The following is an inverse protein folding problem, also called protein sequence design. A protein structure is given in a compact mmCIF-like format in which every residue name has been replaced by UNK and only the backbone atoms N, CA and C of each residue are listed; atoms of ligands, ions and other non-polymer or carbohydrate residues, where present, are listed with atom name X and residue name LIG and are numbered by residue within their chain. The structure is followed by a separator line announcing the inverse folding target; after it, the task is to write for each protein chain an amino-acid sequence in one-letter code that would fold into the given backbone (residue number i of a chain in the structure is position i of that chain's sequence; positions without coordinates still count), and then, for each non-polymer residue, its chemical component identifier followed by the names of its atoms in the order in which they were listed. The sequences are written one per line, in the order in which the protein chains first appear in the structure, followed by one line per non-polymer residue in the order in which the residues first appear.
data_IF_092290395364
#
_entry.id   IF_092290395364
#
_cell.length_a   1.000
_cell.length_b   1.000
_cell.length_c   1.000
_cell.angle_alpha   90.00
_cell.angle_beta   90.00
_cell.angle_gamma   90.00
#
_symmetry.space_group_name_H-M   'P 1'
#
loop_
_entity.id
_entity.type
_entity.pdbx_description
1 polymer ?
#
# COMPACT_ATOMS: atom_id res chain seq x y z
N UNK A 1 -5.99 -3.42 3.72
CA UNK A 1 -7.04 -4.17 2.69
C UNK A 1 -6.12 -4.51 1.38
N UNK A 2 -6.55 -5.58 1.41
CA UNK A 2 -5.63 -6.19 0.04
C UNK A 2 -7.03 -6.47 -0.93
N UNK A 3 -7.21 -6.01 -2.18
CA UNK A 3 -8.01 -5.85 -2.98
C UNK A 3 -8.14 -5.80 -4.32
N UNK A 4 -6.43 -6.22 -4.73
CA UNK A 4 -6.11 -6.10 -6.22
C UNK A 4 -6.08 -7.96 -6.62
N UNK A 5 -5.42 -8.46 -5.39
CA UNK A 5 -5.21 -9.96 -5.14
C UNK A 5 -5.83 -10.75 -4.11
N UNK A 6 -6.35 -11.90 -4.28
CA UNK A 6 -6.03 -13.11 -3.12
C UNK A 6 -5.46 -14.24 -2.77
N UNK A 7 -5.53 -14.41 -1.74
CA UNK A 7 -4.95 -15.96 -1.63
C UNK A 7 -5.65 -17.14 -2.23
N UNK A 8 -4.60 -18.23 -2.80
CA UNK A 8 -5.24 -19.11 -3.29
C UNK A 8 -6.53 -19.91 -2.16
N UNK A 9 -6.57 -19.91 -1.04
CA UNK A 9 -7.44 -20.14 -0.32
C UNK A 9 -9.08 -19.51 0.07
N UNK A 10 -8.66 -18.31 -0.92
CA UNK A 10 -9.98 -17.47 -0.64
C UNK A 10 -11.14 -18.64 -1.41
N UNK A 11 -12.30 -18.30 -0.75
CA UNK A 11 -13.60 -18.85 -1.44
C UNK A 11 -13.85 -19.15 -2.98
N UNK A 12 -13.63 -17.68 -3.56
CA UNK A 12 -14.40 -17.84 -4.70
C UNK A 12 -13.24 -18.37 -5.44
N UNK A 13 -11.85 -18.36 -5.24
CA UNK A 13 -11.16 -18.77 -6.16
C UNK A 13 -10.76 -20.63 -5.80
N UNK A 14 -10.71 -21.20 -4.47
CA UNK A 14 -11.22 -22.91 -4.39
C UNK A 14 -12.72 -23.03 -5.15
N UNK A 15 -13.62 -22.37 -5.48
CA UNK A 15 -14.79 -22.51 -5.84
C UNK A 15 -14.70 -22.83 -7.27
N UNK A 16 -13.63 -21.64 -8.01
CA UNK A 16 -13.49 -22.00 -9.90
C UNK A 16 -12.13 -23.44 -9.57
N UNK A 17 -11.23 -23.14 -8.50
CA UNK A 17 -10.35 -25.02 -8.78
C UNK A 17 -11.40 -25.90 -8.62
N UNK A 18 -12.40 -25.80 -7.90
CA UNK A 18 -12.91 -27.52 -8.07
C UNK A 18 -13.99 -27.06 -9.21
N UNK A 19 -15.18 -26.42 -9.25
CA UNK A 19 -15.96 -26.12 -10.67
C UNK A 19 -15.82 -26.26 -11.73
N UNK A 20 -14.45 -25.41 -12.12
CA UNK A 20 -13.90 -25.03 -13.73
C UNK A 20 -14.99 -23.57 -13.86
N UNK A 21 -15.15 -24.02 -15.27
CA UNK A 21 -16.33 -23.31 -16.06
C UNK A 21 -17.68 -23.52 -15.62
N UNK A 22 -17.87 -24.13 -14.31
CA UNK A 22 -19.08 -24.15 -13.84
C UNK A 22 -19.14 -22.90 -12.69
N UNK A 23 -18.09 -22.37 -12.47
CA UNK A 23 -18.31 -21.89 -11.30
C UNK A 23 -18.60 -20.72 -11.33
N UNK A 24 -19.37 -20.15 -10.22
CA UNK A 24 -20.26 -18.63 -10.57
C UNK A 24 -19.17 -17.32 -10.02
N UNK A 25 -17.97 -17.85 -9.73
CA UNK A 25 -16.78 -16.76 -9.39
C UNK A 25 -16.07 -16.98 -10.53
N UNK A 26 -16.17 -17.51 -11.70
CA UNK A 26 -14.84 -17.62 -12.70
C UNK A 26 -14.67 -15.84 -13.38
N UNK A 27 -15.82 -15.33 -13.48
CA UNK A 27 -15.84 -13.85 -14.07
C UNK A 27 -15.02 -13.15 -12.88
N UNK A 28 -14.38 -13.46 -11.47
CA UNK A 28 -13.94 -12.72 -10.71
C UNK A 28 -12.10 -12.37 -10.42
N UNK A 29 -12.02 -13.41 -11.50
CA UNK A 29 -10.49 -13.29 -11.76
C UNK A 29 -9.77 -13.05 -13.38
N UNK A 30 -8.87 -12.33 -13.42
CA UNK A 30 -8.47 -12.49 -14.84
C UNK A 30 -7.67 -13.88 -15.25
N UNK A 31 -7.89 -13.96 -16.85
CA UNK A 31 -6.93 -14.82 -17.39
C UNK A 31 -7.31 -16.17 -17.03
N UNK A 32 -8.11 -16.67 -16.72
CA UNK A 32 -8.48 -18.16 -16.26
C UNK A 32 -8.33 -18.56 -17.32
N UNK A 33 -7.45 -20.30 -17.30
CA UNK A 33 -7.82 -21.21 -18.54
C UNK A 33 -7.84 -22.17 -16.87
N UNK A 34 -8.89 -23.40 -17.97
CA UNK A 34 -9.38 -24.30 -17.36
C UNK A 34 -8.82 -25.90 -17.98
N UNK A 35 -8.33 -27.33 -16.97
CA UNK A 35 -8.79 -26.74 -15.47
C UNK A 35 -7.87 -25.81 -14.82
N UNK A 36 -7.92 -25.08 -13.82
CA UNK A 36 -7.32 -23.92 -12.94
C UNK A 36 -6.23 -24.90 -12.55
N UNK A 37 -5.10 -24.83 -12.56
CA UNK A 37 -4.06 -25.73 -11.93
C UNK A 37 -2.86 -24.52 -11.21
N UNK A 38 -1.97 -24.82 -10.07
CA UNK A 38 -1.06 -24.35 -9.68
C UNK A 38 0.14 -24.80 -9.99
N UNK A 39 0.83 -24.63 -10.60
CA UNK A 39 2.47 -25.31 -10.91
C UNK A 39 3.14 -26.22 -10.07
N UNK A 40 3.24 -26.94 -10.01
CA UNK A 40 4.62 -27.42 -9.16
C UNK A 40 5.89 -26.76 -9.02
N UNK A 41 6.18 -26.44 -10.05
CA UNK A 41 7.53 -25.87 -10.30
C UNK A 41 7.55 -24.14 -10.15
N UNK A 42 7.77 -23.59 -8.49
CA UNK A 42 7.79 -22.34 -8.45
C UNK A 42 8.20 -21.22 -9.87
N UNK A 43 9.12 -21.68 -10.70
CA UNK A 43 9.58 -20.78 -11.87
C UNK A 43 8.52 -20.83 -13.41
N UNK A 44 7.77 -21.98 -13.03
CA UNK A 44 6.47 -22.18 -14.03
C UNK A 44 5.49 -21.05 -13.95
N UNK A 45 4.68 -20.89 -14.52
CA UNK A 45 3.85 -19.66 -14.69
C UNK A 45 2.46 -20.37 -14.66
N UNK A 46 1.69 -19.49 -13.87
CA UNK A 46 0.21 -20.23 -13.77
C UNK A 46 -0.24 -20.24 -14.62
N UNK A 47 -1.65 -20.41 -15.58
CA UNK A 47 -2.71 -20.30 -16.38
C UNK A 47 -3.79 -19.63 -15.77
N UNK A 48 -3.35 -17.93 -15.48
CA UNK A 48 -4.21 -17.08 -14.78
C UNK A 48 -2.94 -16.13 -14.26
N UNK A 49 -4.10 -15.11 -14.04
CA UNK A 49 -3.31 -13.49 -13.93
C UNK A 49 -2.92 -13.80 -12.41
N UNK A 50 -1.97 -13.34 -12.13
CA UNK A 50 -1.37 -13.79 -10.68
C UNK A 50 -0.41 -12.20 -10.12
N UNK A 51 -0.49 -11.42 -8.66
CA UNK A 51 0.54 -10.19 -8.49
C UNK A 51 1.37 -10.78 -8.42
N UNK A 52 2.31 -9.87 -9.25
CA UNK A 52 4.14 -10.04 -8.51
C UNK A 52 4.77 -11.30 -9.34
N UNK A 53 3.76 -11.68 -10.15
CA UNK A 53 4.30 -13.15 -10.44
C UNK A 53 4.26 -14.46 -9.41
N UNK A 54 3.78 -14.22 -8.36
CA UNK A 54 3.12 -14.91 -6.99
C UNK A 54 1.89 -15.39 -7.65
N UNK A 55 2.30 -17.27 -8.11
CA UNK A 55 1.08 -18.00 -8.35
C UNK A 55 0.14 -18.39 -7.11
N UNK A 56 0.44 -17.94 -6.18
CA UNK A 56 -0.34 -18.15 -4.50
C UNK A 56 -1.20 -17.03 -4.15
N UNK A 57 -1.30 -15.92 -5.34
CA UNK A 57 -1.92 -14.66 -5.48
C UNK A 57 -2.65 -14.55 -6.75
N UNK A 58 -4.17 -15.08 -6.84
CA UNK A 58 -4.65 -14.73 -8.10
C UNK A 58 -5.06 -13.70 -8.37
N UNK A 59 -5.04 -12.77 -9.40
CA UNK A 59 -5.37 -11.44 -9.57
C UNK A 59 -6.74 -11.33 -10.13
N UNK A 60 -7.47 -10.18 -8.92
CA UNK A 60 -8.79 -9.85 -9.29
C UNK A 60 -9.49 -8.83 -10.21
N UNK A 61 -10.20 -9.45 -10.79
CA UNK A 61 -11.06 -8.59 -11.76
C UNK A 61 -11.80 -7.23 -10.73
N UNK A 62 -11.11 -6.13 -10.53
CA UNK A 62 -12.30 -5.20 -9.72
C UNK A 62 -12.70 -4.34 -10.40
N UNK A 63 -12.92 -4.56 -11.78
CA UNK A 63 -13.52 -3.19 -12.43
C UNK A 63 -15.23 -4.60 -12.44
N UNK A 64 -15.45 -5.68 -12.33
CA UNK A 64 -16.14 -6.37 -12.13
C UNK A 64 -17.21 -5.81 -10.91
N UNK A 65 -18.41 -5.75 -11.40
CA UNK A 65 -19.48 -5.62 -10.18
C UNK A 65 -19.35 -6.04 -9.20
N UNK A 66 -19.57 -7.41 -8.88
CA UNK A 66 -19.80 -8.89 -8.10
C UNK A 66 -18.59 -8.66 -7.23
N UNK A 67 -17.56 -8.54 -7.80
CA UNK A 67 -16.14 -8.33 -6.99
C UNK A 67 -16.06 -6.71 -5.80
N UNK A 68 -16.36 -5.73 -6.87
CA UNK A 68 -16.57 -4.69 -6.04
C UNK A 68 -18.05 -4.42 -5.03
N UNK A 69 -18.70 -4.93 -4.91
CA UNK A 69 -19.87 -4.95 -4.24
C UNK A 69 -19.35 -5.84 -3.06
N UNK A 70 -18.82 -7.03 -3.09
CA UNK A 70 -18.25 -8.24 -1.95
C UNK A 70 -17.32 -7.66 -1.35
N UNK A 71 -16.57 -6.36 -1.85
CA UNK A 71 -15.46 -6.11 -1.07
C UNK A 71 -16.17 -4.76 -0.46
N UNK A 72 -16.92 -3.91 -1.02
CA UNK A 72 -17.71 -3.13 -0.58
C UNK A 72 -18.08 -3.28 0.96
N UNK A 73 -18.79 -4.66 0.61
CA UNK A 73 -19.63 -5.33 2.26
C UNK A 73 -18.44 -5.37 3.48
N UNK A 74 -17.40 -5.92 2.49
CA UNK A 74 -16.44 -5.98 3.56
C UNK A 74 -15.44 -4.56 4.51
N UNK A 75 -15.50 -3.42 3.93
CA UNK A 75 -14.90 -2.40 4.19
C UNK A 75 -16.48 -1.76 4.92
N UNK A 76 -17.67 -1.91 4.76
CA UNK A 76 -18.27 -1.78 5.63
C UNK A 76 -19.00 -2.32 6.80
N UNK A 77 -18.69 -3.85 6.77
CA UNK A 77 -18.19 -4.67 7.91
C UNK A 77 -17.66 -4.72 9.29
N UNK A 78 -16.12 -3.97 8.68
CA UNK A 78 -15.54 -3.27 9.73
C UNK A 78 -15.33 -2.21 9.99
N UNK A 79 -15.85 -0.97 9.45
CA UNK A 79 -16.05 -0.02 9.86
C UNK A 79 -17.16 -0.05 10.78
N UNK A 80 -18.75 -0.48 10.58
CA UNK A 80 -19.52 -0.79 11.09
C UNK A 80 -19.32 -1.60 12.69
N UNK A 81 -18.77 -2.72 12.36
CA UNK A 81 -18.67 -3.80 13.94
C UNK A 81 -17.52 -3.58 14.74
N UNK A 82 -16.69 -2.87 14.11
CA UNK A 82 -15.36 -3.18 14.60
C UNK A 82 -14.62 -1.13 14.96
N UNK A 83 -15.59 -0.76 14.17
CA UNK A 83 -15.33 1.29 14.56
C UNK A 83 -13.74 1.21 14.22
N UNK A 84 -13.19 0.43 13.35
CA UNK A 84 -11.69 1.14 12.70
C UNK A 84 -11.78 2.38 12.36
N UNK A 85 -10.88 3.27 12.26
CA UNK A 85 -10.61 4.68 11.83
C UNK A 85 -10.09 5.08 10.59
N UNK A 86 -9.62 3.87 9.54
CA UNK A 86 -9.04 4.00 8.28
C UNK A 86 -8.80 2.96 7.57
N UNK A 87 -8.51 2.65 6.60
CA UNK A 87 -8.02 1.40 5.49
C UNK A 87 -6.67 2.09 4.89
N UNK A 88 -5.91 1.40 5.49
CA UNK A 88 -4.75 1.36 4.49
C UNK A 88 -5.07 0.14 2.96
N UNK A 89 -4.76 0.72 1.81
CA UNK A 89 -5.07 -0.08 0.97
C UNK A 89 -4.15 -0.07 -0.01
N UNK A 90 -3.76 -1.60 -0.40
CA UNK A 90 -2.83 -2.02 -0.61
C UNK A 90 -2.52 -2.16 -2.48
N UNK A 91 -1.68 -2.07 -2.94
CA UNK A 91 -1.35 -2.01 -4.41
C UNK A 91 -2.58 -1.41 -5.12
N UNK A 92 -2.54 -0.04 -4.19
CA UNK A 92 -3.97 0.91 -4.88
C UNK A 92 -3.58 1.30 -6.21
N UNK A 93 -2.71 1.20 -6.89
CA UNK A 93 -2.72 1.81 -8.64
C UNK A 93 -3.06 0.47 -9.56
N UNK A 94 -2.89 -0.40 -9.09
CA UNK A 94 -3.84 -2.09 -9.67
C UNK A 94 -5.00 -2.12 -9.62
N UNK A 95 -6.28 -1.25 -9.03
CA UNK A 95 -7.15 -1.20 -8.87
C UNK A 95 -7.75 -0.80 -9.45
N UNK A 96 -9.42 -0.93 -10.39
CA UNK A 96 -10.17 -0.65 -10.97
C UNK A 96 -10.79 1.33 -9.93
N UNK A 97 -10.41 2.14 -10.58
CA UNK A 97 -10.74 3.63 -10.44
C UNK A 97 -12.77 3.55 -9.76
N UNK A 98 -13.42 2.73 -10.53
CA UNK A 98 -14.34 2.73 -10.17
C UNK A 98 -14.87 1.87 -8.84
N UNK A 99 -13.91 0.97 -8.77
CA UNK A 99 -13.97 0.33 -7.06
C UNK A 99 -13.73 1.21 -6.69
N UNK A 100 -12.46 2.13 -6.40
CA UNK A 100 -12.02 3.12 -5.20
C UNK A 100 -13.06 4.01 -4.96
N UNK A 101 -13.92 4.75 -5.86
CA UNK A 101 -15.21 4.95 -5.69
C UNK A 101 -16.47 5.01 -4.87
N UNK A 102 -16.51 3.40 -5.55
CA UNK A 102 -17.71 2.81 -4.95
C UNK A 102 -17.32 2.08 -3.37
N UNK A 103 -16.32 1.94 -3.19
CA UNK A 103 -15.76 1.60 -1.72
C UNK A 103 -15.38 2.75 -0.91
N UNK A 104 -14.99 4.03 -1.60
CA UNK A 104 -15.19 5.39 -0.91
C UNK A 104 -16.68 5.99 -0.05
N UNK A 105 -17.51 5.43 -1.21
CA UNK A 105 -19.00 5.66 -0.85
C UNK A 105 -19.27 4.82 0.12
N UNK A 106 -19.08 3.53 0.10
CA UNK A 106 -19.53 2.73 1.03
C UNK A 106 -19.06 2.82 2.42
N UNK A 107 -17.78 3.18 2.65
CA UNK A 107 -17.71 3.18 4.21
C UNK A 107 -17.64 4.66 4.40
N UNK A 108 -17.68 5.62 3.57
CA UNK A 108 -18.31 6.80 4.27
C UNK A 108 -19.57 7.02 4.61
N UNK A 109 -20.36 6.35 4.03
CA UNK A 109 -21.72 6.12 4.22
C UNK A 109 -22.18 5.84 5.55
N UNK A 110 -21.18 4.91 6.40
CA UNK A 110 -21.23 4.43 7.47
C UNK A 110 -20.60 5.50 8.31
N UNK A 111 -19.20 6.00 8.33
CA UNK A 111 -18.67 6.65 9.03
C UNK A 111 -18.01 7.96 8.20
N UNK A 112 -18.51 9.25 7.88
CA UNK A 112 -17.72 10.19 7.10
C UNK A 112 -16.07 10.59 7.38
N UNK A 113 -15.93 9.94 8.73
CA UNK A 113 -14.35 10.37 8.89
C UNK A 113 -13.40 9.12 8.77
N UNK A 114 -13.89 8.14 8.36
CA UNK A 114 -12.87 6.72 8.09
C UNK A 114 -11.74 7.26 7.11
N UNK A 115 -10.88 7.28 7.56
CA UNK A 115 -9.55 7.62 6.76
C UNK A 115 -8.91 6.62 5.63
N UNK A 116 -9.38 7.01 4.35
CA UNK A 116 -8.45 5.98 3.26
C UNK A 116 -7.46 6.56 2.98
N UNK A 117 -6.32 5.54 2.96
CA UNK A 117 -4.99 5.54 2.86
C UNK A 117 -4.13 4.83 1.74
N UNK A 118 -4.50 5.11 0.64
CA UNK A 118 -3.77 4.41 -0.62
C UNK A 118 -2.42 4.13 -0.32
N UNK A 119 -1.87 2.85 -0.72
CA UNK A 119 -0.48 2.79 -1.13
C UNK A 119 -0.45 2.37 -2.35
N UNK A 120 0.79 3.85 -2.73
CA UNK A 120 0.89 4.37 -4.09
C UNK A 120 2.45 4.44 -4.73
N UNK A 121 3.08 4.28 -4.97
CA UNK A 121 4.99 4.64 -5.21
C UNK A 121 5.66 5.37 -5.67
N UNK A 122 4.13 5.92 -6.85
CA UNK A 122 4.24 7.21 -7.78
C UNK A 122 3.83 8.61 -7.24
N UNK A 123 3.67 9.57 -8.44
CA UNK A 123 2.66 10.50 -7.98
C UNK A 123 1.46 10.18 -7.83
N UNK A 124 0.60 10.52 -6.73
CA UNK A 124 -0.72 9.64 -6.47
C UNK A 124 -2.05 11.08 -7.08
N UNK A 125 -1.44 12.09 -7.43
CA UNK A 125 -2.34 12.90 -7.94
C UNK A 125 -3.43 12.76 -8.36
N UNK A 126 -3.66 11.75 -9.09
CA UNK A 126 -4.58 10.65 -9.79
C UNK A 126 -6.35 10.53 -9.31
N UNK A 127 -5.32 9.75 -7.72
CA UNK A 127 -5.82 9.35 -6.73
C UNK A 127 -6.56 10.47 -5.54
N UNK A 128 -5.95 11.25 -5.37
CA UNK A 128 -6.47 12.23 -4.58
C UNK A 128 -7.46 13.80 -4.89
N UNK A 129 -8.21 13.07 -5.97
CA UNK A 129 -8.70 14.31 -6.21
C UNK A 129 -10.39 14.33 -5.18
N UNK A 130 -10.06 13.36 -4.54
CA UNK A 130 -11.33 13.73 -3.89
C UNK A 130 -12.53 12.59 -3.66
N UNK A 131 -12.24 12.09 -4.18
CA UNK A 131 -13.42 10.89 -4.94
C UNK A 131 -12.48 9.65 -4.70
N UNK A 132 -11.21 9.25 -4.44
CA UNK A 132 -10.74 7.77 -4.19
C UNK A 132 -10.29 7.94 -2.68
N UNK A 133 -9.20 8.44 -2.48
CA UNK A 133 -8.25 8.35 -1.06
C UNK A 133 -8.48 9.93 -0.53
N UNK A 134 -7.99 9.94 0.75
CA UNK A 134 -8.27 10.83 1.57
C UNK A 134 -6.14 10.98 1.64
N UNK A 135 -5.30 10.31 1.83
CA UNK A 135 -4.27 10.07 1.71
C UNK A 135 -3.60 9.49 0.93
N UNK A 136 -2.29 9.28 0.95
CA UNK A 136 -1.64 8.15 0.70
C UNK A 136 0.01 8.00 1.65
N UNK A 137 0.61 6.51 1.27
CA UNK A 137 1.72 6.23 1.85
C UNK A 137 2.94 7.32 1.23
N UNK A 138 4.02 8.62 1.46
CA UNK A 138 4.41 9.41 0.84
C UNK A 138 5.87 8.83 0.47
N UNK A 139 5.59 8.26 -0.21
CA UNK A 139 7.08 7.61 -0.77
C UNK A 139 8.09 8.71 -1.23
N UNK A 140 7.34 9.95 -2.06
CA UNK A 140 8.25 10.96 -2.27
C UNK A 140 8.73 11.14 -1.82
N UNK A 141 7.94 11.91 -0.27
CA UNK A 141 9.19 12.09 0.73
C UNK A 141 10.38 11.34 1.46
N UNK A 142 9.82 10.09 1.51
CA UNK A 142 10.73 9.03 1.55
C UNK A 142 11.85 9.08 0.58
N UNK A 143 11.56 9.24 -0.32
CA UNK A 143 12.71 9.28 -1.47
C UNK A 143 13.97 10.95 -1.53
N UNK A 144 13.40 12.02 -1.04
CA UNK A 144 13.67 12.82 -0.77
C UNK A 144 14.66 13.06 0.57
N UNK A 145 13.66 12.43 1.28
CA UNK A 145 14.99 12.17 2.73
C UNK A 145 16.21 11.21 2.34
N UNK A 146 15.85 9.84 1.55
CA UNK A 146 16.79 9.51 1.43
C UNK A 146 18.37 9.77 0.80
N UNK A 147 17.75 10.65 0.06
CA UNK A 147 19.18 11.30 -1.10
C UNK A 147 19.92 12.73 -0.06
N UNK A 148 19.26 13.09 0.63
CA UNK A 148 19.69 14.18 1.64
C UNK A 148 19.98 13.64 3.13
N UNK A 149 19.50 12.42 3.31
CA UNK A 149 20.16 12.38 4.96
C UNK A 149 20.60 10.89 4.86
N UNK A 150 20.45 10.34 4.04
CA UNK A 150 21.12 8.56 3.87
C UNK A 150 22.23 8.79 3.09
N UNK A 151 21.75 9.13 1.85
CA UNK A 151 23.17 8.77 0.08
C UNK A 151 23.69 10.15 1.03
N UNK A 152 23.24 11.42 0.60
CA UNK A 152 24.20 12.69 0.81
C UNK A 152 24.12 13.01 -0.56
N UNK A 153 23.39 12.62 -1.35
CA UNK A 153 23.48 12.79 -2.99
C UNK A 153 23.32 14.02 -3.50
N UNK A 154 22.45 14.90 -2.74
CA UNK A 154 21.94 16.54 -3.03
C UNK A 154 22.41 17.16 -1.74
N UNK A 155 22.50 18.41 -1.87
CA UNK A 155 23.04 19.65 -1.05
C UNK A 155 21.61 20.05 -0.54
N UNK A 156 21.66 21.14 0.48
CA UNK A 156 20.12 21.84 0.93
C UNK A 156 19.33 22.31 -0.14
N UNK A 157 19.85 22.90 -1.23
CA UNK A 157 19.40 23.93 -1.84
C UNK A 157 18.19 22.74 -2.82
N UNK A 158 18.90 21.81 -3.09
CA UNK A 158 18.39 20.53 -4.04
C UNK A 158 16.96 19.92 -3.17
N UNK A 159 17.53 19.72 -2.09
CA UNK A 159 16.10 19.27 -1.17
C UNK A 159 15.21 20.08 -0.65
N UNK A 160 15.61 21.24 -0.87
CA UNK A 160 14.47 22.02 -0.14
C UNK A 160 13.52 22.29 -1.73
N UNK A 161 14.41 22.34 -2.69
CA UNK A 161 13.39 22.15 -4.04
C UNK A 161 12.59 21.51 -4.30
N UNK A 162 12.96 20.34 -4.13
CA UNK A 162 12.52 18.91 -4.58
C UNK A 162 11.27 18.60 -3.26
N UNK A 163 11.04 19.24 -2.08
CA UNK A 163 10.15 18.98 -0.94
C UNK A 163 9.28 20.08 -1.75
N UNK A 164 10.19 21.57 -1.90
CA UNK A 164 8.83 22.20 -2.19
C UNK A 164 7.98 21.79 -3.68
N UNK A 165 8.34 21.36 -4.69
CA UNK A 165 8.17 20.64 -5.37
C UNK A 165 6.78 19.45 -5.28
N UNK A 166 6.93 18.77 -4.53
CA UNK A 166 6.21 17.81 -3.72
C UNK A 166 5.13 18.46 -3.13
N UNK A 167 5.03 19.41 -2.43
CA UNK A 167 3.68 20.32 -1.95
C UNK A 167 3.39 20.91 -2.58
N UNK A 168 3.91 21.49 -3.69
CA UNK A 168 2.70 21.76 -4.78
C UNK A 168 2.17 20.85 -5.54
N UNK A 169 2.26 19.97 -5.51
CA UNK A 169 1.80 19.08 -6.19
C UNK A 169 0.73 18.31 -6.02
N UNK A 170 0.00 18.44 -4.73
CA UNK A 170 -1.58 18.30 -4.36
C UNK A 170 -1.98 19.28 -4.32
N UNK A 171 -2.94 19.11 -4.60
CA UNK A 171 -4.43 19.93 -3.22
C UNK A 171 -3.89 20.25 -2.14
N UNK A 172 -3.86 21.87 -1.41
CA UNK A 172 -3.57 22.23 -0.11
C UNK A 172 -4.57 21.43 0.64
N UNK A 173 -5.54 20.99 0.64
CA UNK A 173 -5.98 20.25 1.76
C UNK A 173 -5.44 18.33 1.84
N UNK A 174 -5.48 18.29 0.67
CA UNK A 174 -4.41 16.69 0.43
C UNK A 174 -3.23 16.72 1.05
N UNK A 175 -2.45 17.63 1.61
CA UNK A 175 -0.81 17.93 2.15
C UNK A 175 -0.75 17.54 3.25
N UNK A 176 -1.43 17.94 4.29
CA UNK A 176 -1.49 17.87 5.58
C UNK A 176 -2.25 16.48 6.19
N UNK A 177 -2.89 15.90 5.14
CA UNK A 177 -3.38 13.99 5.53
C UNK A 177 -2.08 13.04 4.84
N UNK A 178 -1.04 13.25 3.88
CA UNK A 178 -0.29 12.39 3.36
C UNK A 178 0.63 12.09 4.39
N UNK A 179 0.43 10.21 4.78
CA UNK A 179 1.28 9.23 5.80
C UNK A 179 2.63 9.76 5.24
N UNK A 180 3.84 10.77 5.44
CA UNK A 180 4.99 10.58 5.46
C UNK A 180 5.73 9.66 6.55
N UNK A 181 6.51 8.75 5.81
CA UNK A 181 7.34 7.62 6.14
C UNK A 181 9.10 7.70 5.54
N UNK A 182 9.85 6.86 6.56
CA UNK A 182 11.08 6.94 5.98
C UNK A 182 11.19 5.33 5.84
N UNK A 183 10.63 4.76 6.52
CA UNK A 183 10.45 2.76 5.95
C UNK A 183 9.17 2.47 6.04
N UNK A 184 9.15 1.53 5.96
CA UNK A 184 8.18 0.13 6.11
C UNK A 184 8.68 -1.17 5.90
N UNK A 185 7.54 -1.41 5.70
CA UNK A 185 7.70 -3.53 6.00
C UNK A 185 8.27 -3.73 4.46
N UNK A 186 8.06 -2.94 3.43
CA UNK A 186 8.95 -3.11 1.75
C UNK A 186 9.81 -2.32 1.34
N UNK A 187 10.66 -2.07 2.54
CA UNK A 187 11.92 -1.02 2.43
C UNK A 187 12.59 -0.82 3.13
N UNK A 188 13.76 -0.98 2.99
CA UNK A 188 14.79 -1.22 4.27
C UNK A 188 14.78 -0.25 5.16
N UNK A 189 15.36 -0.75 6.34
CA UNK A 189 15.42 0.18 7.37
C UNK A 189 15.72 1.73 7.03
N UNK A 190 15.69 2.57 7.38
CA UNK A 190 16.25 3.75 7.32
C UNK A 190 17.77 4.35 7.82
N UNK A 191 17.90 3.69 9.27
CA UNK A 191 19.30 4.20 9.93
C UNK A 191 20.28 3.09 8.80
N UNK A 192 19.45 1.72 8.41
CA UNK A 192 20.75 1.21 7.31
C UNK A 192 21.02 1.69 6.40
N UNK A 193 20.17 2.69 5.19
CA UNK A 193 20.39 3.26 4.48
C UNK A 193 21.53 4.24 5.04
N UNK A 194 21.45 5.24 6.08
CA UNK A 194 22.67 5.94 6.99
C UNK A 194 23.81 5.43 7.10
N UNK A 195 24.09 3.74 6.64
CA UNK A 195 25.30 3.38 7.47
C UNK A 195 25.51 3.09 8.85
N UNK A 196 24.34 3.36 9.24
CA UNK A 196 24.17 3.36 11.20
C UNK A 196 24.85 4.53 11.62
N UNK A 197 24.78 6.05 10.90
CA UNK A 197 25.14 7.26 11.23
C UNK A 197 23.56 7.58 12.23
N UNK A 198 23.63 7.22 13.44
CA UNK A 198 22.45 7.99 14.11
C UNK A 198 22.33 9.28 14.44
N UNK A 199 23.07 10.06 14.11
CA UNK A 199 23.21 11.73 13.86
C UNK A 199 22.10 12.06 12.53
N UNK A 200 22.63 11.32 11.10
CA UNK A 200 21.92 11.56 10.30
C UNK A 200 20.71 10.99 10.03
N UNK A 201 20.27 9.83 10.90
CA UNK A 201 18.67 9.29 11.26
C UNK A 201 18.15 9.99 12.23
N UNK A 202 18.39 10.63 13.15
CA UNK A 202 18.05 11.83 14.39
C UNK A 202 17.67 12.88 13.04
N UNK A 203 18.46 13.46 12.78
CA UNK A 203 17.81 13.95 11.65
C UNK A 203 16.76 14.13 11.17
N UNK A 204 16.86 12.95 10.30
CA UNK A 204 15.61 12.51 9.16
C UNK A 204 14.07 12.15 9.99
N UNK A 205 13.99 11.65 11.20
CA UNK A 205 13.57 11.28 11.82
C UNK A 205 12.58 12.78 12.22
N UNK A 206 13.87 13.84 13.36
CA UNK A 206 13.08 14.82 13.09
C UNK A 206 12.36 15.78 11.87
N UNK A 207 13.22 16.05 11.00
CA UNK A 207 12.60 16.62 9.68
C UNK A 207 11.17 16.08 9.67
N UNK A 208 10.65 14.65 9.49
CA UNK A 208 9.66 14.04 9.70
C UNK A 208 8.74 14.62 11.10
N UNK A 209 9.04 14.48 11.72
CA UNK A 209 7.94 14.71 13.08
C UNK A 209 7.41 16.08 13.00
N UNK A 210 8.25 17.27 12.38
CA UNK A 210 8.11 18.76 12.28
C UNK A 210 7.42 19.35 10.55
N UNK A 211 7.27 18.26 9.82
CA UNK A 211 7.38 18.53 8.74
C UNK A 211 6.13 18.28 8.64
N UNK A 212 5.11 19.36 7.27
CA UNK A 212 3.41 18.93 7.03
C UNK A 212 2.82 17.58 6.54
N UNK A 213 2.30 16.94 7.32
CA UNK A 213 1.55 15.80 6.84
C UNK A 213 1.55 14.90 8.29
N UNK A 214 1.45 13.34 8.05
CA UNK A 214 0.97 12.68 9.45
C UNK A 214 2.32 11.59 9.31
N UNK A 215 3.25 12.00 10.40
CA UNK A 215 4.46 11.42 10.76
C UNK A 215 3.89 9.83 10.72
N UNK A 216 4.93 8.81 10.03
CA UNK A 216 4.59 7.19 10.40
C UNK A 216 5.58 6.86 10.98
N UNK A 217 5.82 5.75 12.41
CA UNK A 217 6.99 5.34 12.72
C UNK A 217 6.98 3.89 12.53
N UNK A 218 7.52 2.98 11.87
CA UNK A 218 7.87 1.99 11.59
C UNK A 218 8.09 1.03 12.59
N UNK A 219 7.54 -0.06 13.23
CA UNK A 219 7.96 -0.49 14.33
C UNK A 219 9.60 -0.46 14.35
N UNK A 220 10.14 -0.40 15.63
CA UNK A 220 11.56 -0.84 15.92
C UNK A 220 12.58 0.52 15.42
N UNK A 221 11.78 1.79 14.65
CA UNK A 221 12.55 2.58 14.49
C UNK A 221 12.79 3.50 15.52
N UNK A 222 12.45 3.76 16.36
CA UNK A 222 12.17 4.60 18.23
C UNK A 222 13.28 3.39 18.69
N UNK A 223 13.65 2.29 18.49
CA UNK A 223 15.08 1.62 18.78
C UNK A 223 16.04 1.40 17.84
N UNK A 224 16.06 2.10 16.77
CA UNK A 224 16.78 2.35 15.50
C UNK A 224 17.43 0.58 15.29
N UNK A 225 16.25 0.15 14.84
CA UNK A 225 16.36 -1.09 14.44
C UNK A 225 16.60 -1.02 12.76
N UNK A 226 18.02 -1.75 12.68
CA UNK A 226 18.57 -1.99 11.23
C UNK A 226 17.94 -3.12 10.40
N UNK A 227 18.05 -3.38 8.86
CA UNK A 227 18.02 -4.15 8.16
C UNK A 227 17.84 -3.45 6.74
N UNK A 228 18.86 -4.79 5.89
CA UNK A 228 18.57 -3.82 4.31
C UNK A 228 17.82 -5.21 3.59
N UNK A 229 17.51 -6.70 4.45
CA UNK A 229 16.79 -7.75 3.45
C UNK A 229 15.46 -7.72 4.16
N UNK A 230 14.40 -7.89 2.83
CA UNK A 230 12.85 -8.32 3.51
C UNK A 230 13.17 -9.21 5.27
N UNK A 231 13.89 -10.05 5.38
CA UNK A 231 13.90 -11.05 6.41
C UNK A 231 14.63 -10.03 7.54
N UNK A 232 15.14 -8.96 7.03
CA UNK A 232 16.20 -8.06 8.14
C UNK A 232 15.02 -7.26 8.52
N UNK A 233 14.44 -6.32 7.55
CA UNK A 233 13.70 -5.17 8.29
C UNK A 233 12.30 -5.75 7.99
N UNK A 234 11.89 -7.04 8.35
CA UNK A 234 10.32 -7.81 9.06
C UNK A 234 11.14 -8.42 10.03
N UNK A 235 11.75 -8.45 11.04
CA UNK A 235 12.38 -9.04 11.81
C UNK A 235 11.12 -8.59 13.11
N UNK A 236 11.14 -9.76 14.41
CA UNK A 236 10.25 -8.98 15.20
C UNK A 236 10.84 -8.03 16.12
N UNK A 237 9.76 -7.44 16.79
CA UNK A 237 10.06 -6.50 17.55
C UNK A 237 11.14 -6.95 18.75
N UNK A 238 12.08 -6.19 19.17
CA UNK A 238 13.00 -6.50 20.08
C UNK A 238 12.52 -5.49 21.02
N UNK A 239 11.76 -6.58 22.01
CA UNK A 239 11.19 -6.26 23.71
C UNK A 239 12.27 -5.55 24.30
N UNK A 240 13.45 -6.70 24.23
CA UNK A 240 14.64 -6.94 25.07
C UNK A 240 15.95 -5.81 24.91
#
# INVERSE_FOLDING_TARGET
GVFNHCGWHFFAFEDVVEKGEASSYRDWFYGLKFPVVCPDDPEDYPEYECFAYERMMPKLDTANPAVREYFCEVGRYWVKNFHIDGWRLDVASEVDDGFWRAFRKAVKEIDPDVLLIGEVWESAGHWLQGDMFDSTMNYDFRKHCNLYFAEQSIDASDFAGRITDMLMRYRMQMTPAQMNLLDSHDVSRFLSLCGGDMRRYRLAILFMMTFVGMPTVFYGDELGVQGLSEEEYRCPMPWD
#
